data_IF_331920511937
#
_entry.id   IF_331920511937
#
_cell.length_a   1.000
_cell.length_b   1.000
_cell.length_c   1.000
_cell.angle_alpha   90.00
_cell.angle_beta   90.00
_cell.angle_gamma   90.00
#
_symmetry.space_group_name_H-M   'P 1'
#
loop_
_entity.id
_entity.type
_entity.pdbx_description
1 polymer ?
#
# COMPACT_ATOMS: atom_id res chain seq x y z
N UNK A 1 -2.35 5.00 -19.35
CA UNK A 1 -0.70 5.00 -19.51
C UNK A 1 0.04 3.66 -19.04
N UNK A 2 0.11 2.81 -19.95
CA UNK A 2 1.40 1.62 -19.03
C UNK A 2 2.38 2.22 -19.09
N UNK A 3 2.90 2.53 -18.25
CA UNK A 3 4.17 3.41 -17.80
C UNK A 3 5.49 2.35 -18.02
N UNK A 4 5.64 2.27 -19.00
CA UNK A 4 6.98 1.75 -19.30
C UNK A 4 8.15 2.51 -18.53
N UNK A 5 8.50 3.09 -18.45
CA UNK A 5 9.41 3.82 -17.45
C UNK A 5 9.88 3.59 -16.12
N UNK A 6 9.21 1.91 -15.86
CA UNK A 6 9.75 1.56 -14.62
C UNK A 6 10.56 0.36 -15.37
N UNK A 7 11.94 0.50 -15.74
CA UNK A 7 13.19 -0.48 -16.21
C UNK A 7 12.41 -1.97 -16.34
N UNK A 8 12.47 -2.87 -17.09
CA UNK A 8 12.25 -3.69 -17.17
C UNK A 8 12.64 -4.48 -16.31
N UNK A 9 11.92 -5.37 -15.43
CA UNK A 9 12.22 -6.12 -14.37
C UNK A 9 11.75 -5.86 -13.45
N UNK A 10 11.49 -4.11 -12.88
CA UNK A 10 10.95 -3.69 -11.50
C UNK A 10 9.54 -4.53 -11.43
N UNK A 11 8.98 -4.71 -10.44
CA UNK A 11 7.77 -5.43 -9.95
C UNK A 11 6.73 -3.49 -10.32
N UNK A 12 5.61 -3.82 -10.37
CA UNK A 12 4.65 -3.21 -10.26
C UNK A 12 4.34 -3.26 -8.51
N UNK A 13 4.44 -3.60 -7.84
CA UNK A 13 4.28 -3.62 -6.62
C UNK A 13 5.50 -3.65 -5.44
N UNK A 14 4.97 -3.23 -4.56
CA UNK A 14 5.72 -3.65 -3.33
C UNK A 14 6.65 -5.03 -3.41
N UNK A 15 7.82 -5.42 -3.06
CA UNK A 15 8.31 -6.73 -2.67
C UNK A 15 8.42 -6.80 -1.26
N UNK A 16 7.75 -7.98 -1.28
CA UNK A 16 7.56 -8.87 0.16
C UNK A 16 8.66 -9.41 0.24
N UNK A 17 9.85 -9.59 -0.79
CA UNK A 17 10.90 -10.54 -0.53
C UNK A 17 10.75 -12.23 0.38
N UNK A 18 11.66 -12.08 1.08
CA UNK A 18 11.44 -13.46 1.20
C UNK A 18 9.71 -14.34 1.60
N UNK A 19 8.90 -13.00 2.02
CA UNK A 19 7.47 -13.18 2.47
C UNK A 19 6.72 -13.49 1.15
N UNK A 20 7.55 -13.30 -0.48
CA UNK A 20 6.53 -13.97 -1.07
C UNK A 20 5.45 -14.48 -1.57
N UNK A 21 4.46 -14.38 -2.17
CA UNK A 21 2.93 -15.37 -2.03
C UNK A 21 2.78 -15.91 -0.44
N UNK A 22 3.24 -15.75 0.42
CA UNK A 22 2.62 -16.44 1.99
C UNK A 22 1.15 -15.25 2.22
N UNK A 23 0.00 -16.12 2.74
CA UNK A 23 -0.66 -15.58 3.29
C UNK A 23 -0.42 -15.19 4.60
N UNK A 24 -0.99 -14.07 5.48
CA UNK A 24 -0.47 -13.49 6.65
C UNK A 24 -0.56 -14.21 7.87
N UNK A 25 -1.16 -15.52 8.13
CA UNK A 25 -1.24 -16.94 8.62
C UNK A 25 0.49 -17.03 8.44
N UNK A 26 0.47 -17.14 7.64
CA UNK A 26 2.15 -17.97 7.32
C UNK A 26 3.21 -17.16 7.30
N UNK A 27 2.99 -15.73 7.43
CA UNK A 27 3.88 -14.83 7.71
C UNK A 27 4.27 -14.87 9.37
N UNK A 28 3.15 -15.04 10.06
CA UNK A 28 2.75 -14.71 11.25
C UNK A 28 3.09 -16.26 12.11
N UNK A 29 3.64 -17.38 11.23
CA UNK A 29 4.11 -18.45 11.72
C UNK A 29 5.34 -18.37 11.40
N UNK A 30 6.09 -18.17 10.01
CA UNK A 30 7.25 -18.17 9.93
C UNK A 30 8.24 -17.21 10.17
N UNK A 31 7.58 -16.11 10.08
CA UNK A 31 8.61 -15.19 10.46
C UNK A 31 7.99 -13.71 11.71
N UNK A 32 7.33 -14.34 12.65
CA UNK A 32 6.19 -13.59 13.84
C UNK A 32 7.53 -12.48 14.06
N UNK A 33 8.57 -12.07 14.62
CA UNK A 33 8.79 -10.94 14.92
C UNK A 33 9.56 -9.60 13.58
N UNK A 34 9.63 -10.69 12.31
CA UNK A 34 9.89 -9.73 11.37
C UNK A 34 8.22 -9.29 11.00
N UNK A 35 7.13 -9.62 11.07
CA UNK A 35 5.63 -9.32 10.80
C UNK A 35 5.49 -8.10 12.33
N UNK A 36 5.82 -8.51 13.44
CA UNK A 36 5.93 -7.44 14.41
C UNK A 36 6.70 -6.13 14.07
N UNK A 37 7.66 -6.23 13.80
CA UNK A 37 8.73 -5.07 13.53
C UNK A 37 7.83 -4.14 12.53
N UNK A 38 7.46 -4.94 11.30
CA UNK A 38 6.61 -4.54 10.28
C UNK A 38 5.40 -3.81 10.65
N UNK A 39 4.39 -4.11 11.81
CA UNK A 39 3.50 -3.88 12.50
C UNK A 39 3.84 -2.43 13.39
N UNK A 40 5.20 -2.22 13.56
CA UNK A 40 6.10 -1.42 14.29
C UNK A 40 5.98 0.18 13.53
N UNK A 41 6.83 0.05 12.48
CA UNK A 41 7.48 0.98 11.61
C UNK A 41 6.97 0.54 9.84
N UNK A 42 5.97 0.07 9.78
CA UNK A 42 5.61 -0.20 8.31
C UNK A 42 6.30 0.54 7.54
N UNK A 43 6.02 1.64 7.42
CA UNK A 43 6.11 3.05 6.87
C UNK A 43 7.97 2.77 5.93
N UNK A 44 9.19 2.23 7.18
CA UNK A 44 10.41 2.13 6.86
C UNK A 44 10.76 0.64 6.69
N UNK A 45 10.09 -0.09 7.39
CA UNK A 45 10.07 -1.51 7.43
C UNK A 45 10.53 -2.34 6.23
N UNK A 46 11.56 -2.79 6.26
CA UNK A 46 11.52 -4.00 5.05
C UNK A 46 11.88 -4.94 5.47
N UNK A 47 10.62 -6.18 5.09
CA UNK A 47 11.38 -7.87 5.03
C UNK A 47 12.54 -7.73 4.14
N UNK A 48 13.49 -8.82 4.37
CA UNK A 48 14.67 -9.44 4.31
C UNK A 48 14.21 -9.55 2.43
N UNK A 49 15.04 -9.28 2.07
CA UNK A 49 15.11 -9.18 0.52
C UNK A 49 13.78 -8.20 -0.07
N UNK A 50 13.13 -7.27 0.78
CA UNK A 50 12.01 -6.85 0.36
C UNK A 50 12.37 -5.60 -0.02
N UNK A 51 11.27 -4.62 -0.11
CA UNK A 51 11.24 -3.34 0.15
C UNK A 51 10.37 -2.59 1.04
N UNK A 52 10.53 -1.55 1.72
CA UNK A 52 9.67 -0.69 2.46
C UNK A 52 8.94 -0.06 1.59
N UNK A 53 7.86 1.10 1.97
CA UNK A 53 7.36 2.00 1.53
C UNK A 53 8.03 3.21 1.34
N UNK A 54 8.85 3.50 1.85
CA UNK A 54 10.18 4.38 1.82
C UNK A 54 10.62 4.40 0.59
N UNK A 55 11.12 2.91 0.17
CA UNK A 55 11.55 2.69 -1.22
C UNK A 55 10.21 2.75 -2.49
N UNK A 56 9.51 2.27 -2.10
CA UNK A 56 8.51 2.43 -3.17
C UNK A 56 7.99 3.61 -3.58
N UNK A 57 8.27 4.76 -2.41
CA UNK A 57 8.36 6.52 -2.72
C UNK A 57 9.18 7.01 -3.33
N UNK A 58 10.28 6.55 -2.68
CA UNK A 58 11.27 7.05 -3.74
C UNK A 58 11.15 6.80 -5.31
N UNK A 59 10.89 5.62 -5.35
CA UNK A 59 10.79 4.85 -6.67
C UNK A 59 9.69 5.84 -7.94
N UNK A 60 8.81 6.09 -6.63
CA UNK A 60 7.12 6.39 -7.59
C UNK A 60 7.67 8.24 -8.10
N UNK A 61 8.74 8.86 -7.25
CA UNK A 61 8.71 10.60 -7.59
C UNK A 61 8.76 11.00 -9.17
N UNK A 62 9.46 9.94 -10.20
CA UNK A 62 9.03 10.34 -11.70
C UNK A 62 7.95 10.18 -11.87
N UNK A 63 7.20 9.31 -11.85
CA UNK A 63 6.03 9.33 -11.75
C UNK A 63 5.00 9.99 -11.23
N UNK A 64 5.58 10.57 -9.88
CA UNK A 64 4.38 11.93 -9.46
C UNK A 64 4.79 13.07 -10.42
N UNK A 65 6.05 13.74 -10.29
CA UNK A 65 6.11 14.01 -11.25
C UNK A 65 5.63 14.38 -12.42
N UNK A 66 5.78 12.86 -13.55
CA UNK A 66 4.84 13.26 -14.96
C UNK A 66 3.43 13.22 -14.70
N UNK A 67 2.72 13.12 -13.23
CA UNK A 67 1.14 12.97 -13.24
C UNK A 67 0.82 14.10 -12.74
N UNK A 68 1.94 15.27 -12.04
CA UNK A 68 1.65 16.65 -12.21
C UNK A 68 2.03 17.95 -13.23
N UNK A 69 2.23 16.83 -14.52
CA UNK A 69 2.50 17.70 -15.88
C UNK A 69 1.05 16.91 -17.03
N UNK A 70 0.43 16.70 -16.19
CA UNK A 70 -0.78 16.00 -17.38
C UNK A 70 -1.94 16.47 -16.66
N UNK A 71 -2.67 16.97 -18.06
CA UNK A 71 -4.06 17.52 -17.29
C UNK A 71 -5.03 15.94 -16.45
N UNK A 72 -5.57 15.36 -17.41
CA UNK A 72 -6.82 14.24 -17.29
C UNK A 72 -5.74 12.82 -17.76
N UNK A 73 -5.78 12.32 -16.97
CA UNK A 73 -4.85 11.12 -16.56
C UNK A 73 -6.05 9.67 -15.79
N UNK A 74 -5.56 8.39 -16.36
CA UNK A 74 -6.30 7.73 -15.69
C UNK A 74 -5.03 6.45 -15.32
N UNK A 75 -4.88 6.35 -14.01
CA UNK A 75 -3.64 5.23 -13.34
C UNK A 75 -4.56 3.86 -12.74
N UNK A 76 -4.12 3.09 -13.72
CA UNK A 76 -4.56 1.33 -13.16
C UNK A 76 -3.72 1.16 -12.03
N UNK A 77 -3.06 0.70 -11.14
CA UNK A 77 -2.22 0.19 -10.14
C UNK A 77 -2.74 -0.69 -9.27
N UNK A 78 -1.10 -1.21 -8.31
CA UNK A 78 -1.92 -1.75 -7.09
C UNK A 78 -2.04 -0.86 -6.13
N UNK A 79 -2.30 -1.98 -4.59
CA UNK A 79 -2.72 -0.86 -3.53
C UNK A 79 -1.55 -0.49 -3.08
N UNK A 80 -0.29 -0.70 -3.24
CA UNK A 80 0.62 0.20 -2.43
C UNK A 80 1.35 0.97 -3.10
N UNK A 81 1.02 0.94 -4.58
CA UNK A 81 1.57 2.33 -5.38
C UNK A 81 0.53 3.28 -4.84
N UNK A 82 -0.98 3.11 -5.43
CA UNK A 82 -2.31 3.82 -4.85
C UNK A 82 -1.89 4.20 -3.57
N UNK A 83 -1.63 3.97 -2.56
CA UNK A 83 -1.53 4.27 -1.10
C UNK A 83 -0.74 5.87 -1.44
N UNK A 84 0.96 5.32 -1.97
CA UNK A 84 1.95 6.42 -2.12
C UNK A 84 1.08 7.63 -3.04
N UNK A 85 0.36 7.30 -4.44
CA UNK A 85 -0.17 8.21 -5.24
C UNK A 85 -1.47 9.04 -4.24
N UNK A 86 -2.00 8.54 -3.20
CA UNK A 86 -3.27 9.10 -3.25
C UNK A 86 -2.51 10.00 -2.09
N UNK A 87 -0.96 9.39 -0.82
CA UNK A 87 -0.77 9.74 0.22
C UNK A 87 -0.43 11.14 -0.28
N UNK A 88 0.47 11.26 -1.41
CA UNK A 88 0.58 12.61 -2.30
C UNK A 88 -0.15 13.61 -2.63
N UNK A 89 -1.12 13.03 -3.05
CA UNK A 89 -1.98 14.57 -3.47
C UNK A 89 -2.83 14.66 -2.35
N UNK A 90 -3.03 13.85 -1.09
CA UNK A 90 -3.71 14.22 -0.29
C UNK A 90 -3.25 14.62 1.01
N UNK A 91 -1.70 15.07 1.26
CA UNK A 91 -0.39 15.56 2.11
C UNK A 91 -0.99 14.77 2.94
N UNK A 92 -0.82 13.20 3.15
CA UNK A 92 -1.27 12.22 4.18
C UNK A 92 0.46 11.83 4.45
N UNK A 93 0.31 11.88 5.87
CA UNK A 93 1.64 11.51 6.82
C UNK A 93 2.05 10.49 6.39
N UNK A 94 4.08 10.22 6.52
CA UNK A 94 4.52 9.02 5.82
C UNK A 94 3.93 7.79 6.94
N UNK A 95 3.29 7.83 8.01
CA UNK A 95 2.97 6.78 9.07
C UNK A 95 1.79 6.45 9.02
N UNK A 96 0.76 7.41 7.93
CA UNK A 96 -1.22 6.59 7.68
C UNK A 96 -1.12 6.37 6.23
N UNK A 97 0.18 6.98 5.51
CA UNK A 97 0.19 6.24 3.83
C UNK A 97 0.10 4.67 3.46
N UNK A 98 1.01 3.82 5.08
CA UNK A 98 0.88 2.40 4.44
C UNK A 98 -0.95 1.98 4.74
N UNK A 99 -1.35 2.76 4.96
CA UNK A 99 -2.81 1.95 6.08
C UNK A 99 -4.55 3.38 5.10
N UNK A 100 -3.56 4.35 4.01
CA UNK A 100 -4.36 4.86 3.24
C UNK A 100 -5.23 3.47 2.85
N UNK A 101 -6.39 3.29 2.76
CA UNK A 101 -7.80 2.72 1.90
C UNK A 101 -7.85 2.73 0.55
N UNK A 102 -7.92 1.59 -0.31
CA UNK A 102 -7.48 1.90 -1.65
C UNK A 102 -8.79 0.37 -1.88
N UNK A 103 -10.15 0.45 -2.07
CA UNK A 103 -10.16 -0.28 -2.37
C UNK A 103 -10.90 -0.73 -3.62
N UNK A 104 -10.72 -2.30 -3.24
CA UNK A 104 -10.91 -2.93 -4.85
C UNK A 104 -12.56 -2.42 -6.03
N UNK A 105 -12.30 -2.43 -7.48
CA UNK A 105 -13.54 -2.23 -8.18
C UNK A 105 -14.44 -1.01 -7.68
N UNK A 106 -13.11 0.08 -7.48
CA UNK A 106 -13.86 1.48 -7.06
C UNK A 106 -12.44 2.41 -7.72
N UNK A 107 -13.10 3.33 -8.44
CA UNK A 107 -12.31 4.47 -9.03
C UNK A 107 -12.45 6.03 -8.25
N UNK A 108 -11.55 6.09 -7.76
CA UNK A 108 -11.07 7.07 -7.19
C UNK A 108 -10.56 8.27 -8.30
N UNK A 109 -11.48 9.25 -8.48
CA UNK A 109 -11.42 11.01 -8.55
C UNK A 109 -10.46 11.91 -7.56
N UNK A 110 -9.31 12.15 -8.04
CA UNK A 110 -8.70 13.18 -7.62
C UNK A 110 -8.83 14.67 -8.63
N UNK A 111 -9.43 15.94 -7.72
CA UNK A 111 -9.45 16.89 -8.55
C UNK A 111 -8.72 17.71 -7.93
N UNK A 112 -7.54 18.46 -8.18
CA UNK A 112 -6.43 19.39 -7.30
C UNK A 112 -7.50 20.34 -7.11
N UNK A 113 -7.39 21.03 -5.95
CA UNK A 113 -7.80 22.69 -6.02
C UNK A 113 -6.56 23.24 -5.04
N UNK A 114 -6.95 24.82 -4.97
CA UNK A 114 -5.85 25.29 -4.93
C UNK A 114 -5.33 25.32 -3.44
N UNK A 115 -5.74 24.60 -2.10
CA UNK A 115 -5.62 24.29 -0.87
C UNK A 115 -5.67 22.59 -0.56
N UNK A 116 -5.54 22.00 -1.56
CA UNK A 116 -5.67 20.28 -1.35
C UNK A 116 -5.99 19.36 -2.85
N UNK A 117 -6.93 18.49 -2.55
CA UNK A 117 -7.16 18.20 -4.16
C UNK A 117 -8.79 17.27 -3.31
N UNK A 118 -9.93 17.12 -3.85
CA UNK A 118 -10.67 16.55 -3.25
C UNK A 118 -10.98 15.33 -4.18
N UNK A 119 -11.40 14.50 -3.39
CA UNK A 119 -11.41 12.89 -4.01
C UNK A 119 -12.80 12.51 -3.90
N UNK A 120 -13.53 11.97 -4.86
CA UNK A 120 -14.98 11.55 -5.52
C UNK A 120 -14.41 9.68 -5.98
N UNK A 121 -15.31 8.73 -5.16
CA UNK A 121 -15.41 7.70 -4.71
C UNK A 121 -16.36 6.86 -6.07
N UNK A 122 -15.84 6.10 -6.81
CA UNK A 122 -17.00 5.99 -8.11
C UNK A 122 -16.85 4.14 -7.64
N UNK A 123 -17.93 3.33 -6.66
CA UNK A 123 -17.92 1.83 -7.05
C UNK A 123 -18.46 1.28 -8.17
N UNK A 124 -18.18 0.84 -8.54
CA UNK A 124 -18.23 -0.35 -9.92
C UNK A 124 -19.28 -1.19 -9.65
N UNK A 125 -19.97 -1.23 -8.77
CA UNK A 125 -21.14 -2.21 -8.85
C UNK A 125 -20.58 -3.98 -8.83
N UNK A 126 -19.25 -4.35 -8.31
CA UNK A 126 -18.86 -5.47 -8.66
C UNK A 126 -18.49 -5.61 -7.18
N UNK A 127 -18.72 -6.70 -6.40
CA UNK A 127 -17.84 -7.34 -5.59
C UNK A 127 -16.74 -7.77 -5.76
N UNK A 128 -15.79 -7.48 -4.44
CA UNK A 128 -14.72 -7.94 -4.10
C UNK A 128 -14.06 -8.28 -2.97
N UNK A 129 -13.21 -8.97 -2.67
CA UNK A 129 -12.56 -9.51 -1.23
C UNK A 129 -11.99 -8.20 -0.43
N UNK A 130 -12.05 -7.81 0.55
CA UNK A 130 -11.19 -6.81 0.77
C UNK A 130 -9.79 -7.21 1.27
N UNK A 131 -9.20 -6.32 1.19
CA UNK A 131 -7.39 -7.01 1.07
C UNK A 131 -6.80 -5.77 2.23
N UNK A 132 -8.09 -5.10 2.98
CA UNK A 132 -7.43 -3.85 3.85
C UNK A 132 -6.86 -4.69 5.33
N UNK A 133 -5.53 -4.26 5.36
CA UNK A 133 -5.68 -5.29 6.82
C UNK A 133 -5.08 -3.69 7.80
N UNK A 134 -5.71 -3.37 8.63
CA UNK A 134 -5.40 -2.50 10.05
C UNK A 134 -4.27 -2.53 10.54
N UNK A 135 -3.69 -1.62 11.36
CA UNK A 135 -2.68 -1.58 12.74
C UNK A 135 -3.23 -2.63 13.15
N UNK A 136 -2.78 -4.08 13.97
CA UNK A 136 -2.98 -4.65 15.23
C UNK A 136 -2.55 -3.07 16.47
N UNK A 137 -3.78 -3.76 17.41
CA UNK A 137 -3.30 -3.08 18.68
C UNK A 137 -2.26 -3.04 19.28
N UNK A 138 -1.30 -4.25 19.37
CA UNK A 138 -0.57 -5.04 20.05
C UNK A 138 0.27 -5.42 18.85
N UNK A 139 1.56 -4.62 18.84
CA UNK A 139 2.84 -4.84 17.65
C UNK A 139 4.06 -5.46 18.56
N UNK A 140 3.88 -5.61 19.49
CA UNK A 140 5.22 -6.28 20.62
C UNK A 140 5.56 -7.49 19.47
N UNK A 141 6.80 -7.38 19.97
CA UNK A 141 7.45 -8.59 19.14
C UNK A 141 7.02 -9.78 20.05
N UNK A 142 6.62 -9.54 21.18
CA UNK A 142 6.00 -10.75 21.75
C UNK A 142 4.88 -11.24 21.93
N UNK A 143 4.19 -10.61 21.01
CA UNK A 143 2.53 -10.81 20.97
C UNK A 143 1.95 -12.09 20.73
N UNK A 144 0.72 -12.53 20.79
CA UNK A 144 0.37 -13.60 20.84
C UNK A 144 0.01 -13.69 19.28
N UNK A 145 0.19 -15.04 18.17
CA UNK A 145 -0.80 -15.14 16.97
C UNK A 145 -2.14 -14.30 16.82
N UNK A 146 -2.78 -14.75 17.88
CA UNK A 146 -4.15 -14.12 17.90
C UNK A 146 -4.27 -12.86 17.78
N UNK A 147 -3.43 -12.03 18.21
CA UNK A 147 -3.33 -10.26 18.67
C UNK A 147 -2.75 -9.75 17.10
N UNK A 148 -1.84 -10.58 17.02
CA UNK A 148 -1.21 -10.45 15.53
C UNK A 148 -2.00 -10.33 13.94
N UNK A 149 -3.34 -11.73 14.00
CA UNK A 149 -3.86 -11.70 13.14
C UNK A 149 -5.33 -10.75 13.35
N UNK A 150 -5.54 -10.51 14.40
CA UNK A 150 -6.80 -9.99 14.49
C UNK A 150 -7.68 -9.18 13.21
N UNK A 151 -6.38 -8.38 12.90
CA UNK A 151 -7.06 -6.91 11.80
C UNK A 151 -7.00 -7.75 10.07
N UNK A 152 -6.35 -9.12 10.11
CA UNK A 152 -6.88 -9.76 8.94
C UNK A 152 -7.62 -9.72 8.46
N UNK A 153 -8.42 -9.31 6.81
CA UNK A 153 -9.37 -9.48 6.47
C UNK A 153 -9.74 -11.00 6.27
N UNK A 154 -10.87 -11.45 5.96
CA UNK A 154 -10.88 -12.31 5.76
C UNK A 154 -10.49 -12.80 4.11
N UNK A 155 -10.26 -13.89 4.03
CA UNK A 155 -10.06 -14.25 2.65
C UNK A 155 -10.97 -15.58 1.99
N UNK A 156 -12.48 -14.72 1.58
CA UNK A 156 -13.45 -15.53 1.60
C UNK A 156 -13.32 -15.30 -0.20
#
# INVERSE_FOLDING_TARGET
LMWSGLHPGKSTQICPGVCEELTYEEIQENFPDEFAMRDQEKYRYRYPKGESYEDLVQRLEPVIMELERQENVLVICHQAIMRCLLSYFLDKPADELPYVRCPLHTVLKLTPVAYGCKVESFFLNIEAANTHRERPANVSISRKTEEALLTVPDNN
#
